data_IF_583079119072
#
_entry.id   IF_583079119072
#
_cell.length_a   1.000
_cell.length_b   1.000
_cell.length_c   1.000
_cell.angle_alpha   90.00
_cell.angle_beta   90.00
_cell.angle_gamma   90.00
#
_symmetry.space_group_name_H-M   'P 1'
#
loop_
_entity.id
_entity.type
_entity.pdbx_description
1 polymer ?
#
# COMPACT_ATOMS: atom_id res chain seq x y z
N UNK A 1 20.26 3.28 13.29
CA UNK A 1 19.72 1.73 12.92
C UNK A 1 19.48 1.68 11.51
N UNK A 2 19.35 0.50 11.18
CA UNK A 2 19.30 0.18 10.05
C UNK A 2 17.71 0.10 9.58
N UNK A 3 17.21 1.09 8.63
CA UNK A 3 15.25 0.48 8.67
C UNK A 3 15.06 -0.50 8.32
N UNK A 4 15.06 -1.72 8.96
CA UNK A 4 14.93 -2.59 8.09
C UNK A 4 13.18 -2.65 7.34
N UNK A 5 13.24 -3.32 5.88
CA UNK A 5 11.91 -3.05 5.15
C UNK A 5 10.72 -3.59 6.03
N UNK A 6 9.26 -3.33 6.55
CA UNK A 6 8.48 -3.73 6.47
C UNK A 6 7.97 -5.22 5.55
N UNK A 7 8.41 -6.36 6.63
CA UNK A 7 7.61 -7.56 6.01
C UNK A 7 6.22 -7.58 5.70
N UNK A 8 5.25 -7.27 4.70
CA UNK A 8 3.76 -7.46 4.86
C UNK A 8 2.94 -8.31 4.11
N UNK A 9 4.11 -9.69 4.28
CA UNK A 9 3.35 -10.81 4.36
C UNK A 9 2.92 -11.14 5.36
N UNK A 10 1.43 -11.97 5.58
CA UNK A 10 0.69 -12.39 6.80
C UNK A 10 -0.06 -11.01 7.24
N UNK A 11 0.11 -9.81 6.95
CA UNK A 11 -0.65 -8.85 7.23
C UNK A 11 -1.90 -8.49 6.98
N UNK A 12 -2.62 -9.76 6.49
CA UNK A 12 -4.09 -9.62 5.79
C UNK A 12 -4.40 -8.60 4.74
N UNK A 13 -3.35 -8.18 4.34
CA UNK A 13 -3.55 -7.23 3.00
C UNK A 13 -4.46 -7.77 1.98
N UNK A 14 -5.32 -7.45 1.25
CA UNK A 14 -5.55 -7.92 0.01
C UNK A 14 -4.61 -7.41 -1.17
N UNK A 15 -4.62 -8.33 -2.37
CA UNK A 15 -3.44 -8.16 -3.39
C UNK A 15 -3.82 -6.60 -3.64
N UNK A 16 -5.30 -5.95 -4.28
CA UNK A 16 -5.43 -4.61 -4.53
C UNK A 16 -3.95 -3.63 -3.36
N UNK A 17 -4.66 -3.95 -1.87
CA UNK A 17 -3.86 -3.29 -0.84
C UNK A 17 -2.18 -3.36 -1.29
N UNK A 18 -2.08 -4.33 -1.43
CA UNK A 18 -0.76 -4.49 -1.34
C UNK A 18 -0.11 -3.90 -2.98
N UNK A 19 -1.00 -4.76 -3.37
CA UNK A 19 -0.23 -3.49 -4.96
C UNK A 19 -0.45 -2.24 -4.84
N UNK A 20 -1.08 -1.32 -3.98
CA UNK A 20 -1.39 0.02 -4.08
C UNK A 20 -0.22 0.41 -2.93
N UNK A 21 0.12 -0.37 -1.96
CA UNK A 21 1.36 0.20 -1.01
C UNK A 21 2.52 0.20 -1.62
N UNK A 22 2.71 -1.26 -2.04
CA UNK A 22 4.08 -1.32 -2.88
C UNK A 22 4.45 -0.55 -3.99
N UNK A 23 3.59 0.00 -5.04
CA UNK A 23 3.95 1.41 -5.92
C UNK A 23 4.26 2.03 -5.30
N UNK A 24 3.33 3.02 -4.56
CA UNK A 24 3.19 4.02 -4.22
C UNK A 24 4.70 4.31 -3.01
N UNK A 25 4.76 3.40 -1.91
CA UNK A 25 6.05 3.46 -1.05
C UNK A 25 7.14 2.98 -1.45
N UNK A 26 7.50 1.42 -2.22
CA UNK A 26 8.08 0.71 -2.42
C UNK A 26 8.58 1.57 -3.85
N UNK A 27 7.93 1.50 -4.72
CA UNK A 27 8.11 1.74 -6.05
C UNK A 27 8.13 3.26 -6.55
N UNK A 28 8.60 4.32 -4.95
CA UNK A 28 8.13 5.64 -5.03
C UNK A 28 7.09 6.23 -5.83
N UNK A 29 5.77 5.50 -6.38
CA UNK A 29 5.43 6.22 -7.30
C UNK A 29 4.30 7.01 -7.17
N UNK A 30 3.84 8.63 -7.76
CA UNK A 30 2.71 9.29 -7.12
C UNK A 30 1.32 8.40 -7.10
N UNK A 31 0.31 8.69 -6.16
CA UNK A 31 -0.53 8.57 -6.36
C UNK A 31 -1.22 8.06 -7.90
N UNK A 32 -1.12 9.27 -8.61
CA UNK A 32 -2.09 9.34 -9.96
C UNK A 32 -1.40 8.36 -10.93
N UNK A 33 -0.10 8.10 -10.85
CA UNK A 33 0.45 7.07 -11.50
C UNK A 33 0.07 5.71 -11.38
N UNK A 34 0.21 5.50 -9.87
CA UNK A 34 -0.28 4.15 -9.50
C UNK A 34 -1.95 3.96 -9.75
N UNK A 35 -2.46 4.67 -9.46
CA UNK A 35 -4.10 4.67 -9.97
C UNK A 35 -4.44 4.45 -11.40
N UNK A 36 -3.22 4.67 -12.19
CA UNK A 36 -3.27 4.33 -13.87
C UNK A 36 -3.00 3.40 -14.14
N UNK A 37 -1.87 2.55 -13.69
CA UNK A 37 -1.16 1.64 -13.63
C UNK A 37 -2.49 0.55 -12.73
N UNK A 38 -3.14 0.70 -12.15
CA UNK A 38 -3.81 0.14 -11.23
C UNK A 38 -5.23 -0.19 -12.22
N UNK A 39 -5.50 0.94 -12.82
CA UNK A 39 -6.65 0.78 -13.71
C UNK A 39 -8.02 1.15 -12.71
N UNK A 40 -7.93 2.37 -12.29
CA UNK A 40 -8.43 2.50 -11.04
C UNK A 40 -8.89 4.41 -10.77
N UNK A 41 -9.83 4.68 -9.93
CA UNK A 41 -9.58 6.22 -10.09
C UNK A 41 -8.56 6.71 -9.24
N UNK A 42 -8.08 7.38 -8.95
CA UNK A 42 -7.37 8.35 -7.81
C UNK A 42 -7.91 8.48 -6.21
N UNK A 43 -8.78 8.42 -6.02
CA UNK A 43 -9.76 8.13 -4.44
C UNK A 43 -10.19 6.63 -4.83
N UNK A 44 -9.81 5.62 -5.22
CA UNK A 44 -9.96 4.10 -5.10
C UNK A 44 -8.28 3.87 -4.59
N UNK A 45 -7.60 4.62 -5.26
CA UNK A 45 -6.01 4.11 -4.93
C UNK A 45 -5.69 4.98 -3.16
N UNK A 46 -6.55 5.94 -3.17
CA UNK A 46 -5.98 6.18 -1.74
C UNK A 46 -6.74 5.29 -0.36
N UNK A 47 -8.15 4.97 -1.13
CA UNK A 47 -9.02 4.10 0.21
C UNK A 47 -8.01 3.07 0.27
N UNK A 48 -7.30 2.60 -1.28
CA UNK A 48 -6.67 1.11 -0.69
C UNK A 48 -5.69 1.37 -0.12
N UNK A 49 -4.23 2.56 -0.19
CA UNK A 49 -3.23 2.87 0.99
C UNK A 49 -4.17 3.32 2.33
N UNK A 50 -5.07 3.57 2.59
CA UNK A 50 -6.06 4.02 3.71
C UNK A 50 -6.23 2.48 4.89
N UNK A 51 -6.78 1.65 3.85
CA UNK A 51 -7.23 0.50 4.30
C UNK A 51 -5.97 -0.44 4.71
N UNK A 52 -5.52 -0.45 4.13
CA UNK A 52 -3.99 -1.04 4.03
C UNK A 52 -2.80 -1.00 5.24
N UNK A 53 -2.75 0.50 5.27
CA UNK A 53 -1.79 1.28 6.78
C UNK A 53 -2.77 0.98 7.84
N UNK A 54 -3.95 0.92 7.95
CA UNK A 54 -4.90 0.53 9.05
C UNK A 54 -4.44 -1.20 9.56
N UNK A 55 -4.28 -1.81 9.08
CA UNK A 55 -4.06 -3.48 9.31
C UNK A 55 -2.79 -3.31 9.18
N UNK A 56 -1.76 -2.63 8.59
CA UNK A 56 -0.39 -2.38 8.93
C UNK A 56 -0.16 -2.08 10.34
N UNK A 57 -1.04 -0.85 10.39
CA UNK A 57 -0.99 -0.16 12.28
C UNK A 57 -1.16 -1.58 12.65
N UNK A 58 -2.67 -2.06 12.64
CA UNK A 58 -2.95 -3.45 13.87
C UNK A 58 -1.77 -4.23 13.89
N UNK A 59 -1.55 -4.93 12.87
CA UNK A 59 -0.46 -6.29 12.69
C UNK A 59 1.54 -5.67 13.53
N UNK A 60 1.31 -4.34 13.53
CA UNK A 60 2.77 -3.88 14.49
C UNK A 60 2.10 -3.32 16.18
N UNK A 61 0.95 -3.94 16.09
CA UNK A 61 0.16 -3.26 17.61
C UNK A 61 0.00 -4.46 18.23
#
# INVERSE_FOLDING_TARGET
MKEEPINLEGMGLTDRQLMAVSLVFYGGLSKKLAARIMKISSQAISDHIKAALKKISQALT
#
